data_IF_533110334084
#
_entry.id   IF_533110334084
#
_cell.length_a   1.000
_cell.length_b   1.000
_cell.length_c   1.000
_cell.angle_alpha   90.00
_cell.angle_beta   90.00
_cell.angle_gamma   90.00
#
_symmetry.space_group_name_H-M   'P 1'
#
loop_
_entity.id
_entity.type
_entity.pdbx_description
1 polymer ?
#
# COMPACT_ATOMS: atom_id res chain seq x y z
N UNK A 1 -2.64 -32.32 -28.51
CA UNK A 1 -3.68 -31.26 -27.68
C UNK A 1 -2.62 -30.37 -27.14
N UNK A 2 -2.56 -28.88 -27.33
CA UNK A 2 -1.61 -27.48 -26.78
C UNK A 2 -2.57 -27.80 -25.20
N UNK A 3 -1.68 -27.10 -24.86
CA UNK A 3 -2.39 -26.85 -23.13
C UNK A 3 -3.40 -25.79 -23.10
N UNK A 4 -3.07 -25.07 -23.91
CA UNK A 4 -4.35 -23.78 -23.74
C UNK A 4 -5.77 -24.63 -24.94
N UNK A 5 -5.75 -25.60 -25.65
CA UNK A 5 -6.65 -26.22 -26.15
C UNK A 5 -7.37 -27.64 -25.21
N UNK A 6 -6.40 -28.05 -24.28
CA UNK A 6 -6.93 -28.74 -22.76
C UNK A 6 -7.86 -27.95 -21.91
N UNK A 7 -7.31 -26.23 -21.44
CA UNK A 7 -7.93 -25.95 -20.58
C UNK A 7 -9.29 -24.86 -21.31
N UNK A 8 -9.18 -24.75 -22.26
CA UNK A 8 -9.84 -24.68 -23.43
C UNK A 8 -11.70 -25.30 -22.88
N UNK A 9 -11.13 -26.74 -23.39
CA UNK A 9 -12.10 -27.71 -23.21
C UNK A 9 -12.35 -28.13 -21.54
N UNK A 10 -11.91 -27.96 -21.07
CA UNK A 10 -12.16 -27.73 -19.71
C UNK A 10 -12.96 -26.52 -19.44
N UNK A 11 -13.11 -25.41 -19.67
CA UNK A 11 -13.86 -23.99 -19.48
C UNK A 11 -14.60 -23.50 -20.52
N UNK A 12 -15.92 -24.19 -20.95
CA UNK A 12 -16.51 -23.96 -22.25
C UNK A 12 -16.80 -22.75 -22.03
N UNK A 13 -17.49 -22.59 -21.30
CA UNK A 13 -17.71 -20.73 -21.04
C UNK A 13 -16.34 -19.89 -21.37
N UNK A 14 -15.11 -20.21 -21.66
CA UNK A 14 -14.41 -18.97 -22.26
C UNK A 14 -14.76 -18.16 -23.37
N UNK A 15 -14.56 -16.93 -23.48
CA UNK A 15 -14.81 -16.04 -24.56
C UNK A 15 -13.71 -16.18 -24.81
N UNK A 16 -13.18 -15.92 -26.23
CA UNK A 16 -11.92 -15.37 -26.44
C UNK A 16 -11.49 -13.85 -26.21
N UNK A 17 -12.87 -13.39 -26.59
CA UNK A 17 -13.01 -11.45 -26.57
C UNK A 17 -13.30 -11.16 -25.22
N UNK A 18 -13.16 -11.80 -24.22
CA UNK A 18 -13.75 -11.38 -22.75
C UNK A 18 -11.94 -11.18 -22.27
N UNK A 19 -11.89 -9.80 -21.63
CA UNK A 19 -10.53 -9.77 -21.01
C UNK A 19 -11.19 -9.44 -19.00
N UNK A 20 -10.42 -10.43 -18.73
CA UNK A 20 -10.51 -10.47 -17.08
C UNK A 20 -9.36 -10.18 -16.42
N UNK A 21 -9.58 -9.23 -15.69
CA UNK A 21 -8.14 -8.24 -14.95
C UNK A 21 -7.85 -8.40 -13.82
N UNK A 22 -7.03 -9.28 -12.70
CA UNK A 22 -6.70 -8.95 -11.58
C UNK A 22 -5.09 -8.17 -11.50
N UNK A 23 -4.96 -7.09 -12.63
CA UNK A 23 -3.49 -6.49 -12.61
C UNK A 23 -4.11 -5.34 -11.16
N UNK A 24 -4.79 -4.92 -10.73
CA UNK A 24 -5.09 -3.94 -10.07
C UNK A 24 -5.79 -3.71 -8.73
N UNK A 25 -5.32 -3.75 -7.80
CA UNK A 25 -5.74 -3.66 -6.28
C UNK A 25 -6.33 -1.94 -6.40
N UNK A 26 -7.70 -1.72 -6.96
CA UNK A 26 -8.37 -1.08 -7.37
C UNK A 26 -9.57 -0.80 -6.44
N UNK A 27 -10.57 0.19 -5.97
CA UNK A 27 -12.22 -0.12 -5.56
C UNK A 27 -12.67 -0.46 -6.59
N UNK A 28 -13.88 -1.13 -6.48
CA UNK A 28 -15.16 -1.85 -7.41
C UNK A 28 -15.35 -0.54 -7.06
N UNK A 29 -16.53 -0.14 -8.53
CA UNK A 29 -17.82 0.63 -8.48
C UNK A 29 -18.57 0.11 -7.31
N UNK A 30 -18.97 -0.31 -7.11
CA UNK A 30 -19.58 -0.65 -5.31
C UNK A 30 -19.18 0.20 -4.28
N UNK A 31 -17.74 -0.36 -4.04
CA UNK A 31 -17.27 0.74 -3.30
C UNK A 31 -17.73 1.98 -3.11
N UNK A 32 -16.95 2.42 -4.75
CA UNK A 32 -17.53 4.08 -4.66
C UNK A 32 -18.99 4.45 -4.40
N UNK A 33 -19.70 3.63 -4.84
CA UNK A 33 -21.18 4.26 -5.06
C UNK A 33 -21.78 4.20 -3.55
N UNK A 34 -20.53 3.66 -2.21
CA UNK A 34 -21.50 3.94 -0.72
C UNK A 34 -20.67 5.84 -0.68
N UNK A 35 -19.88 5.61 -1.38
CA UNK A 35 -19.18 6.93 -0.75
C UNK A 35 -20.15 8.25 -1.60
N UNK A 36 -20.33 8.08 -2.82
CA UNK A 36 -21.40 9.12 -3.81
C UNK A 36 -22.34 9.17 -3.29
N UNK A 37 -23.05 8.19 -2.61
CA UNK A 37 -24.60 7.99 -1.83
C UNK A 37 -24.06 8.98 -0.46
N UNK A 38 -23.31 9.03 -0.14
CA UNK A 38 -22.91 9.93 1.37
C UNK A 38 -22.66 11.14 0.66
N UNK A 39 -21.85 11.91 -0.27
CA UNK A 39 -21.35 12.88 -0.86
C UNK A 39 -22.80 14.25 -1.75
N UNK A 40 -23.54 13.00 -2.15
CA UNK A 40 -24.62 13.78 -2.32
C UNK A 40 -25.43 14.57 -1.62
N UNK A 41 -25.24 14.29 0.07
CA UNK A 41 -26.11 14.38 0.84
C UNK A 41 -24.86 15.84 1.53
N UNK A 42 -24.08 16.42 0.93
CA UNK A 42 -23.19 17.20 1.53
C UNK A 42 -23.47 18.72 0.00
N UNK A 43 -23.77 19.27 1.06
CA UNK A 43 -23.85 20.41 0.49
C UNK A 43 -22.03 21.52 0.43
N UNK A 44 -21.14 21.66 -0.84
CA UNK A 44 -20.05 22.14 -1.42
C UNK A 44 -19.20 22.94 0.55
N UNK A 45 -19.12 22.88 1.41
CA UNK A 45 -18.22 24.17 2.28
C UNK A 45 -17.73 24.76 1.96
N UNK A 46 -17.96 26.51 2.26
CA UNK A 46 -16.62 27.39 1.77
C UNK A 46 -16.04 27.78 2.44
N UNK A 47 -16.77 27.71 3.65
CA UNK A 47 -16.05 28.05 4.85
C UNK A 47 -15.80 26.81 6.02
N UNK A 48 -14.48 26.17 6.84
CA UNK A 48 -14.47 25.23 7.63
C UNK A 48 -13.56 26.05 9.15
N UNK A 49 -13.72 25.77 9.67
CA UNK A 49 -12.58 25.99 10.78
C UNK A 49 -12.11 27.33 10.77
N UNK A 50 -13.42 28.62 10.44
CA UNK A 50 -13.04 29.75 10.74
C UNK A 50 -12.11 30.35 9.45
N UNK A 51 -11.57 29.50 8.38
CA UNK A 51 -11.41 29.35 7.06
C UNK A 51 -12.12 29.77 5.79
N UNK A 52 -11.77 30.58 4.67
CA UNK A 52 -12.48 30.19 3.42
C UNK A 52 -11.96 29.65 2.74
N UNK A 53 -12.53 28.21 2.46
CA UNK A 53 -11.73 27.24 1.59
C UNK A 53 -11.62 27.72 0.42
N UNK A 54 -12.11 28.71 -0.68
CA UNK A 54 -11.92 29.17 -1.81
C UNK A 54 -10.76 30.13 -2.14
N UNK A 55 -10.27 30.39 -1.20
CA UNK A 55 -8.63 31.05 -1.76
C UNK A 55 -7.46 29.99 -1.19
N UNK A 56 -6.39 30.58 -1.17
CA UNK A 56 -5.10 30.19 -0.84
C UNK A 56 -4.49 30.08 0.16
N UNK A 57 -3.02 29.10 0.67
CA UNK A 57 -3.21 29.27 2.50
C UNK A 57 -3.56 27.99 2.96
N UNK A 58 -3.22 27.87 4.26
CA UNK A 58 -3.14 27.01 4.90
C UNK A 58 -1.97 25.36 4.23
N UNK A 59 -0.93 26.00 4.40
CA UNK A 59 0.08 24.89 3.78
C UNK A 59 0.12 23.44 4.41
N UNK A 60 -0.40 23.52 6.25
CA UNK A 60 -0.50 21.97 6.52
C UNK A 60 -1.94 21.67 6.43
N UNK A 61 -2.84 22.02 5.73
CA UNK A 61 -4.33 21.51 5.94
C UNK A 61 -5.09 21.91 6.66
N UNK A 62 -5.98 21.90 6.42
CA UNK A 62 -7.62 22.14 7.54
C UNK A 62 -7.22 21.47 8.78
N UNK A 63 -7.73 21.97 9.92
CA UNK A 63 -6.96 21.65 11.07
C UNK A 63 -8.30 20.82 11.64
N UNK A 64 -9.37 20.54 11.09
CA UNK A 64 -10.09 19.41 10.76
C UNK A 64 -10.10 18.42 10.23
N UNK A 65 -8.95 18.22 8.88
CA UNK A 65 -8.66 17.38 7.76
C UNK A 65 -7.44 16.87 8.56
N UNK A 66 -6.40 17.74 9.50
CA UNK A 66 -5.48 17.30 10.02
C UNK A 66 -5.96 16.32 11.25
N UNK A 67 -6.73 16.70 11.93
CA UNK A 67 -7.31 15.84 13.11
C UNK A 67 -7.86 14.45 12.35
N UNK A 68 -8.47 14.15 11.35
CA UNK A 68 -8.87 13.12 10.38
C UNK A 68 -7.93 12.75 10.27
N UNK A 69 -6.63 12.78 9.41
CA UNK A 69 -5.58 12.28 9.59
C UNK A 69 -4.89 11.38 10.53
N UNK A 70 -4.55 12.71 11.69
CA UNK A 70 -4.36 11.64 12.92
C UNK A 70 -4.90 11.14 13.30
N UNK A 71 -6.34 10.57 13.19
CA UNK A 71 -6.87 9.60 13.82
C UNK A 71 -6.56 7.70 12.71
N UNK A 72 -6.78 8.57 11.84
CA UNK A 72 -6.70 7.58 10.82
C UNK A 72 -5.10 6.46 10.69
N UNK A 73 -4.11 7.75 11.25
CA UNK A 73 -2.78 6.91 11.01
C UNK A 73 -2.03 6.85 12.62
N UNK A 74 -3.18 7.14 13.60
CA UNK A 74 -2.85 6.80 14.86
C UNK A 74 -1.32 7.95 15.71
N UNK A 75 -1.38 9.19 15.42
CA UNK A 75 -0.03 10.03 15.37
C UNK A 75 -0.85 11.04 15.88
N UNK A 76 -0.21 12.17 16.68
CA UNK A 76 -0.11 13.14 17.13
C UNK A 76 -1.04 14.42 15.89
N UNK A 77 -1.65 15.04 16.25
CA UNK A 77 -2.47 16.04 15.72
C UNK A 77 -1.10 17.53 15.47
N UNK A 78 -0.53 17.68 16.07
CA UNK A 78 0.47 19.04 15.31
C UNK A 78 1.44 18.36 15.16
N UNK A 79 1.85 16.83 14.68
CA UNK A 79 2.93 16.63 14.22
C UNK A 79 2.12 15.92 12.64
N UNK A 80 0.85 16.21 12.48
CA UNK A 80 0.17 15.51 11.14
C UNK A 80 -0.50 16.79 10.21
N UNK A 81 0.04 16.92 8.70
CA UNK A 81 -0.93 17.26 8.02
C UNK A 81 -1.33 16.86 7.19
N UNK A 82 -2.70 17.57 6.67
CA UNK A 82 -3.49 17.20 5.07
C UNK A 82 -3.48 17.65 4.07
N UNK A 83 -2.74 17.01 3.32
CA UNK A 83 -2.17 17.73 1.68
C UNK A 83 -3.24 17.04 0.63
N UNK A 84 -2.51 16.28 -0.45
CA UNK A 84 -3.11 16.39 -1.97
C UNK A 84 -3.86 15.16 -1.44
N UNK A 85 -4.39 14.29 -2.71
CA UNK A 85 -5.44 13.10 -2.71
C UNK A 85 -4.42 11.25 -2.34
N UNK A 86 -3.23 11.79 -2.78
CA UNK A 86 -2.25 9.98 -2.55
C UNK A 86 -1.45 10.11 -1.36
N UNK A 87 -1.28 9.14 -0.94
CA UNK A 87 0.08 9.02 0.23
C UNK A 87 0.86 8.66 -0.98
N UNK A 88 0.98 8.02 -1.92
CA UNK A 88 2.32 8.03 -2.88
C UNK A 88 2.63 9.29 -3.14
N UNK A 89 2.24 10.46 -3.75
CA UNK A 89 2.21 11.51 -3.70
C UNK A 89 3.19 12.29 -2.90
N UNK A 90 2.84 12.17 -1.43
CA UNK A 90 3.51 12.68 -0.50
C UNK A 90 4.68 11.84 -0.29
N UNK A 91 4.79 10.69 -0.36
CA UNK A 91 6.12 9.94 -0.43
C UNK A 91 6.96 10.18 -1.31
N UNK A 92 6.91 10.36 -2.98
CA UNK A 92 7.35 10.93 -4.09
C UNK A 92 7.84 12.19 -3.20
N UNK A 93 7.04 13.21 -2.14
CA UNK A 93 7.91 14.75 -2.17
C UNK A 93 8.76 14.39 -0.77
N UNK A 94 8.45 13.43 0.25
CA UNK A 94 9.17 13.12 1.29
C UNK A 94 10.64 12.89 0.48
N UNK A 95 10.41 12.11 -0.30
CA UNK A 95 11.93 11.15 -1.26
C UNK A 95 13.34 12.82 -1.99
N UNK A 96 11.93 13.40 -2.78
CA UNK A 96 12.44 14.58 -3.58
C UNK A 96 12.97 15.71 -2.21
N UNK A 97 12.28 15.99 -1.49
CA UNK A 97 12.62 16.74 0.24
C UNK A 97 14.13 16.50 0.54
N UNK A 98 14.41 15.19 0.99
CA UNK A 98 15.38 14.10 1.39
C UNK A 98 16.44 14.19 0.50
N UNK A 99 16.45 14.14 -0.85
CA UNK A 99 17.42 14.50 -1.94
C UNK A 99 17.82 15.78 -2.25
N UNK A 100 17.29 16.78 -2.26
CA UNK A 100 17.39 18.07 -2.45
C UNK A 100 17.49 18.95 -1.39
N UNK A 101 17.11 19.09 -0.32
CA UNK A 101 16.88 20.09 0.83
C UNK A 101 18.14 19.00 1.98
N UNK A 102 17.09 18.06 2.32
CA UNK A 102 17.59 17.28 3.36
C UNK A 102 16.83 17.34 4.69
N UNK A 103 16.47 16.77 5.34
CA UNK A 103 16.04 16.86 6.88
C UNK A 103 17.32 16.52 7.99
N UNK A 104 16.80 17.10 8.86
CA UNK A 104 18.45 16.64 10.11
C UNK A 104 18.53 15.41 10.33
N UNK A 105 18.00 13.96 10.06
CA UNK A 105 18.44 12.73 9.96
C UNK A 105 18.21 11.99 9.11
N UNK A 106 17.52 12.58 8.07
CA UNK A 106 17.15 11.98 6.80
C UNK A 106 17.57 12.87 5.57
N UNK A 107 18.98 12.70 5.27
CA UNK A 107 19.42 12.92 3.41
C UNK A 107 19.89 11.52 3.02
N UNK A 108 18.94 11.80 2.12
CA UNK A 108 19.31 10.81 1.02
C UNK A 108 20.55 11.76 -0.25
N UNK A 109 21.16 10.68 -0.96
CA UNK A 109 22.02 11.05 -2.26
C UNK A 109 22.06 10.14 -3.43
N UNK A 110 22.52 9.88 -4.01
CA UNK A 110 23.28 9.27 -5.35
C UNK A 110 23.67 8.07 -5.09
N UNK A 111 24.18 7.94 -4.17
CA UNK A 111 24.84 6.65 -3.29
C UNK A 111 24.23 6.21 -2.60
N UNK A 112 22.87 6.74 -1.97
CA UNK A 112 21.98 5.99 -0.68
C UNK A 112 21.28 4.55 -1.42
N UNK A 113 21.34 4.07 -0.78
CA UNK A 113 20.67 2.67 -0.38
C UNK A 113 19.33 2.61 0.42
N UNK A 114 18.21 2.08 0.02
CA UNK A 114 16.82 1.62 0.61
C UNK A 114 16.47 0.22 0.67
N UNK A 115 16.36 0.00 2.10
CA UNK A 115 16.11 -1.56 2.24
C UNK A 115 14.50 -1.76 2.08
N UNK A 116 13.94 -2.57 1.03
CA UNK A 116 12.93 -2.79 0.50
C UNK A 116 12.83 -4.12 0.79
N UNK A 117 11.53 -4.53 1.59
CA UNK A 117 11.25 -5.87 1.64
C UNK A 117 10.29 -6.59 0.23
N UNK A 118 10.86 -7.63 0.48
CA UNK A 118 9.83 -7.87 -1.09
C UNK A 118 9.15 -9.31 -0.46
N UNK A 119 8.01 -9.96 -1.26
CA UNK A 119 7.69 -9.04 -2.37
C UNK A 119 6.89 -7.60 -2.26
N UNK A 120 7.03 -6.69 -2.44
CA UNK A 120 6.77 -5.20 -1.81
C UNK A 120 5.73 -4.20 -3.12
N UNK A 121 5.43 -3.03 -3.06
CA UNK A 121 4.74 -2.42 -3.47
C UNK A 121 5.73 -1.78 -4.85
N UNK A 122 5.10 -2.36 -6.19
CA UNK A 122 5.51 -1.87 -7.41
C UNK A 122 6.19 -0.47 -7.64
N UNK A 123 5.09 1.03 -6.76
CA UNK A 123 5.20 2.02 -7.36
C UNK A 123 5.80 2.78 -6.21
N UNK A 124 6.43 1.96 -4.81
CA UNK A 124 7.56 2.53 -4.18
C UNK A 124 8.91 2.23 -4.72
N UNK A 125 9.23 0.82 -5.59
CA UNK A 125 10.01 0.45 -6.23
C UNK A 125 10.73 1.60 -7.22
N UNK A 126 8.91 2.05 -8.22
CA UNK A 126 9.49 2.97 -9.39
C UNK A 126 9.71 4.02 -8.95
N UNK A 127 9.26 4.40 -8.04
CA UNK A 127 9.55 6.12 -7.34
C UNK A 127 11.52 6.04 -6.66
N UNK A 128 11.62 4.92 -6.49
CA UNK A 128 12.91 4.87 -6.11
C UNK A 128 14.10 5.01 -6.74
N UNK A 129 13.47 4.24 -8.41
CA UNK A 129 14.04 4.00 -9.45
C UNK A 129 14.53 5.07 -10.09
N UNK A 130 13.07 5.82 -10.13
CA UNK A 130 12.91 7.13 -10.75
C UNK A 130 14.02 8.03 -10.23
N UNK A 131 14.53 8.57 -9.13
CA UNK A 131 15.14 8.68 -8.03
C UNK A 131 17.05 8.05 -8.40
N UNK A 132 16.99 7.83 -9.43
CA UNK A 132 18.35 6.94 -9.42
C UNK A 132 18.83 6.17 -7.65
N UNK A 133 17.76 6.38 -6.60
CA UNK A 133 18.24 5.62 -5.52
C UNK A 133 17.95 4.06 -5.46
N UNK A 134 19.30 3.46 -5.12
CA UNK A 134 19.60 1.89 -5.10
C UNK A 134 18.41 1.16 -4.38
N UNK A 135 18.07 0.38 -4.30
CA UNK A 135 17.38 -1.01 -3.94
C UNK A 135 18.32 -1.86 -3.07
N UNK A 136 17.64 -2.89 -2.20
CA UNK A 136 18.07 -3.66 -1.27
C UNK A 136 17.03 -4.53 -0.66
N UNK A 137 16.69 -5.74 -1.45
CA UNK A 137 15.57 -6.36 -1.15
C UNK A 137 15.97 -7.27 -0.01
N UNK A 138 15.28 -6.93 1.48
CA UNK A 138 15.28 -8.50 1.98
C UNK A 138 13.56 -9.17 2.17
N UNK A 139 13.61 -10.24 2.79
CA UNK A 139 12.42 -11.21 2.89
C UNK A 139 11.74 -10.90 3.52
N UNK A 140 9.96 -11.17 3.72
CA UNK A 140 9.35 -11.18 4.31
C UNK A 140 9.04 -12.31 5.58
N UNK A 141 9.21 -12.37 6.50
CA UNK A 141 7.91 -13.39 7.63
C UNK A 141 6.83 -13.25 7.70
N UNK A 142 6.33 -13.97 8.57
CA UNK A 142 4.29 -14.22 9.03
C UNK A 142 4.55 -12.43 9.52
N UNK A 143 5.11 -12.29 10.15
CA UNK A 143 4.91 -10.94 10.92
C UNK A 143 5.67 -9.65 10.83
N UNK A 144 6.19 -9.34 9.69
CA UNK A 144 6.92 -8.53 8.95
C UNK A 144 8.41 -8.60 8.50
N UNK A 145 9.05 -7.74 8.21
CA UNK A 145 10.18 -7.86 7.52
C UNK A 145 11.38 -8.55 7.95
N UNK A 146 11.82 -9.95 7.48
CA UNK A 146 13.33 -10.72 8.15
C UNK A 146 14.44 -9.79 8.56
N UNK A 147 14.43 -9.96 10.42
CA UNK A 147 15.18 -9.07 11.55
C UNK A 147 16.87 -9.16 10.91
N UNK A 148 16.73 -10.65 10.73
CA UNK A 148 18.02 -11.33 10.61
C UNK A 148 18.66 -10.76 9.21
N UNK A 149 17.62 -10.81 8.08
CA UNK A 149 18.39 -10.42 6.55
C UNK A 149 18.50 -9.10 6.55
N UNK A 150 17.51 -7.87 7.21
CA UNK A 150 17.75 -6.53 7.69
C UNK A 150 19.35 -6.60 8.71
N UNK A 151 19.17 -6.72 9.44
CA UNK A 151 20.50 -6.83 10.12
C UNK A 151 22.13 -6.89 9.29
N UNK A 152 21.93 -8.23 8.55
CA UNK A 152 23.02 -8.42 7.64
C UNK A 152 23.52 -7.32 6.58
N UNK A 153 22.31 -6.75 6.19
CA UNK A 153 22.17 -5.52 5.13
C UNK A 153 22.93 -4.45 5.90
N UNK A 154 22.68 -4.32 6.88
CA UNK A 154 22.89 -3.06 7.84
C UNK A 154 24.56 -3.13 7.93
N UNK A 155 24.92 -4.90 7.73
CA UNK A 155 26.49 -4.54 8.82
C UNK A 155 27.48 -5.01 7.43
N UNK A 156 26.38 -5.29 6.19
CA UNK A 156 27.60 -5.47 5.24
C UNK A 156 27.62 -4.84 4.34
N UNK A 157 26.29 -4.16 4.06
CA UNK A 157 26.66 -3.02 3.08
C UNK A 157 26.61 -1.79 4.05
N UNK A 158 27.45 -0.26 2.83
CA UNK A 158 27.60 0.80 2.98
C UNK A 158 26.52 1.68 2.40
N UNK A 159 26.55 3.00 3.09
CA UNK A 159 25.53 3.93 2.39
C UNK A 159 23.81 3.43 2.31
N UNK A 160 23.34 2.58 3.10
CA UNK A 160 21.98 1.88 3.58
C UNK A 160 21.41 3.45 4.88
N UNK A 161 20.48 4.05 3.53
CA UNK A 161 20.05 5.55 4.28
C UNK A 161 18.75 5.21 4.90
N UNK A 162 17.97 4.30 5.02
CA UNK A 162 16.97 3.63 5.12
C UNK A 162 16.11 2.35 4.76
N UNK A 163 14.66 2.76 4.68
CA UNK A 163 14.00 1.08 4.32
C UNK A 163 12.28 1.76 4.26
N UNK A 164 11.34 1.26 3.56
CA UNK A 164 10.14 1.09 2.60
C UNK A 164 9.48 0.13 2.85
N UNK A 165 8.27 0.49 4.38
CA UNK A 165 7.59 -0.64 4.53
C UNK A 165 6.00 0.05 4.30
N UNK A 166 4.99 -1.00 3.79
CA UNK A 166 4.03 -1.31 4.31
C UNK A 166 3.30 -1.92 5.14
N UNK A 167 3.53 -1.60 6.80
CA UNK A 167 2.97 -2.16 8.06
C UNK A 167 1.87 -2.74 7.92
N UNK A 168 0.81 -2.51 6.84
CA UNK A 168 -0.75 -3.26 7.81
C UNK A 168 -1.23 -3.74 6.33
N UNK A 169 -1.51 -4.89 6.20
CA UNK A 169 -2.33 -5.76 5.16
C UNK A 169 -0.70 -5.16 3.61
N UNK A 170 -0.14 -5.22 3.98
CA UNK A 170 1.54 -5.24 3.19
C UNK A 170 0.61 -5.39 1.79
N UNK A 171 1.11 -4.43 0.72
CA UNK A 171 1.25 -5.04 -0.38
C UNK A 171 2.31 -5.61 -1.39
N UNK A 172 2.36 -6.69 -1.74
CA UNK A 172 1.11 -7.57 -1.66
C UNK A 172 0.58 -8.82 -1.11
N UNK A 173 1.62 -9.08 0.23
CA UNK A 173 1.92 -9.66 1.24
C UNK A 173 0.70 -10.07 1.82
N UNK A 174 -0.18 -9.25 1.69
CA UNK A 174 -1.40 -8.88 3.06
C UNK A 174 -0.52 -8.73 4.39
N UNK A 175 0.57 -8.98 4.59
CA UNK A 175 1.13 -8.88 6.15
C UNK A 175 0.58 -7.70 6.70
N UNK A 176 0.65 -8.26 8.44
CA UNK A 176 0.47 -7.01 9.16
C UNK A 176 1.50 -7.02 10.15
N UNK A 177 2.69 -6.33 10.18
CA UNK A 177 4.06 -6.32 11.00
C UNK A 177 3.07 -6.58 12.92
N UNK A 178 3.41 -7.27 13.33
CA UNK A 178 3.55 -7.39 14.86
C UNK A 178 4.19 -6.03 15.64
N UNK A 179 3.93 -5.93 16.91
CA UNK A 179 4.80 -5.20 17.36
C UNK A 179 5.92 -4.86 18.03
N UNK A 180 6.05 -6.38 18.26
CA UNK A 180 7.57 -6.90 18.76
C UNK A 180 7.88 -6.94 17.09
N UNK A 181 8.17 -7.20 15.94
CA UNK A 181 8.86 -7.18 14.72
C UNK A 181 9.10 -5.43 14.41
N UNK A 182 7.93 -4.27 14.69
CA UNK A 182 8.27 -3.55 14.78
C UNK A 182 9.48 -2.46 15.78
N UNK A 183 9.22 -2.65 16.85
CA UNK A 183 10.10 -2.60 17.56
C UNK A 183 11.57 -3.59 17.56
N UNK A 184 11.81 -4.17 17.28
CA UNK A 184 13.41 -4.92 17.10
C UNK A 184 13.24 -4.03 15.86
N UNK A 185 13.15 -4.10 14.90
CA UNK A 185 13.18 -3.50 13.61
C UNK A 185 14.16 -1.72 13.76
N UNK A 186 13.25 -1.19 14.52
CA UNK A 186 13.36 0.02 15.02
C UNK A 186 14.52 0.30 15.87
N UNK A 187 14.68 -0.98 16.70
CA UNK A 187 16.35 -0.58 17.42
C UNK A 187 17.29 -1.18 16.57
N UNK A 188 17.03 -2.40 15.15
CA UNK A 188 18.26 -1.91 14.49
C UNK A 188 18.24 -0.90 14.23
N UNK A 189 17.71 -0.04 13.47
CA UNK A 189 18.23 1.60 13.13
C UNK A 189 18.75 2.46 13.83
N UNK A 190 18.24 2.27 15.39
CA UNK A 190 18.92 3.15 16.22
C UNK A 190 20.57 3.57 16.28
N UNK A 191 21.50 2.63 15.46
CA UNK A 191 22.86 3.07 15.28
C UNK A 191 23.34 3.83 14.30
N UNK A 192 21.99 4.24 13.27
CA UNK A 192 22.32 4.33 11.74
C UNK A 192 21.29 6.14 11.83
N UNK A 193 20.74 6.79 13.26
CA UNK A 193 20.00 7.21 13.53
C UNK A 193 20.30 8.99 12.99
N UNK A 194 21.69 8.88 12.66
CA UNK A 194 22.36 10.18 12.20
C UNK A 194 21.69 10.25 10.69
N UNK A 195 21.49 9.88 10.16
CA UNK A 195 21.14 9.96 8.87
C UNK A 195 20.28 8.20 8.05
N UNK A 196 19.25 8.19 8.29
CA UNK A 196 18.61 7.25 8.33
C UNK A 196 16.73 7.47 8.15
N UNK A 197 15.77 7.47 6.94
CA UNK A 197 14.45 7.44 6.78
C UNK A 197 13.87 6.24 6.93
N UNK A 198 12.69 5.97 7.70
CA UNK A 198 11.75 5.23 7.76
C UNK A 198 10.72 5.50 7.38
N UNK A 199 10.23 5.43 6.31
CA UNK A 199 9.31 5.55 5.04
C UNK A 199 8.19 4.42 5.34
N UNK A 200 7.34 4.87 6.02
CA UNK A 200 6.04 3.73 6.66
C UNK A 200 4.62 4.63 5.85
N UNK A 201 4.48 3.73 4.82
CA UNK A 201 2.84 4.08 3.88
C UNK A 201 1.88 2.73 4.24
N UNK A 202 1.06 3.79 5.39
CA UNK A 202 -0.25 3.19 6.10
C UNK A 202 -1.47 3.18 5.42
N UNK A 203 -1.06 2.97 4.12
CA UNK A 203 -2.35 2.90 3.15
C UNK A 203 -3.13 2.11 3.57
N UNK A 204 -3.49 1.00 4.10
CA UNK A 204 -4.69 0.32 4.58
C UNK A 204 -4.67 0.09 5.90
N UNK A 205 -4.58 1.56 6.68
CA UNK A 205 -4.78 1.55 8.14
C UNK A 205 -5.66 1.15 8.85
N UNK A 206 -6.77 1.26 8.10
CA UNK A 206 -8.30 0.72 8.50
C UNK A 206 -8.56 -0.53 7.84
N UNK A 207 -7.62 -1.19 7.20
CA UNK A 207 -8.75 -2.41 5.91
C UNK A 207 -8.65 -3.77 6.67
N UNK A 208 -9.24 -3.83 7.68
CA UNK A 208 -9.36 -5.17 8.28
C UNK A 208 -10.57 -5.80 8.05
N UNK A 209 -10.52 -6.95 7.61
CA UNK A 209 -11.69 -7.48 6.89
C UNK A 209 -12.33 -8.64 7.97
N UNK A 210 -11.26 -9.37 8.86
CA UNK A 210 -11.59 -10.32 9.91
C UNK A 210 -12.12 -9.55 11.39
N UNK A 211 -10.79 -9.81 12.00
CA UNK A 211 -10.81 -8.51 13.20
C UNK A 211 -9.99 -7.69 13.22
N UNK A 212 -10.80 -6.68 13.94
CA UNK A 212 -9.73 -5.04 13.96
C UNK A 212 -8.16 -5.88 14.83
N UNK A 213 -7.54 -5.48 13.88
CA UNK A 213 -6.17 -5.90 14.85
C UNK A 213 -5.16 -4.29 15.38
N UNK A 214 -5.35 -4.62 16.95
CA UNK A 214 -4.48 -3.47 17.78
C UNK A 214 -3.03 -2.98 17.33
N UNK A 215 -2.60 -2.54 17.00
CA UNK A 215 -0.94 -2.51 17.27
C UNK A 215 -0.77 -1.53 17.93
N UNK A 216 0.69 -1.33 18.37
CA UNK A 216 1.22 0.01 18.90
C UNK A 216 1.37 0.83 17.83
N UNK A 217 1.25 2.22 17.82
CA UNK A 217 1.19 3.49 16.99
C UNK A 217 2.63 3.32 16.87
N UNK A 218 3.28 3.25 15.36
CA UNK A 218 4.73 3.43 14.80
C UNK A 218 5.69 4.33 15.19
N UNK A 219 4.78 5.86 15.36
CA UNK A 219 5.42 6.97 15.67
C UNK A 219 5.69 7.71 17.19
N UNK A 220 4.92 6.04 18.58
CA UNK A 220 5.38 6.11 19.39
C UNK A 220 6.44 5.20 20.05
N UNK A 221 6.52 4.02 19.14
CA UNK A 221 7.97 3.25 18.89
C UNK A 221 9.12 4.37 18.32
N UNK A 222 8.95 5.04 17.42
CA UNK A 222 10.15 6.06 17.23
C UNK A 222 10.35 6.58 18.09
N UNK A 223 9.25 7.37 19.24
CA UNK A 223 9.75 8.56 19.80
C UNK A 223 10.37 7.61 21.14
N UNK A 224 10.37 6.57 21.69
CA UNK A 224 10.86 5.82 22.64
C UNK A 224 11.97 5.45 22.46
N UNK A 225 12.34 5.13 21.03
CA UNK A 225 13.63 4.88 20.53
C UNK A 225 14.73 5.71 20.11
N UNK A 226 14.00 6.85 19.99
CA UNK A 226 14.82 8.14 19.15
C UNK A 226 15.17 8.26 18.14
N UNK A 227 14.34 7.60 17.42
CA UNK A 227 14.17 7.67 15.78
C UNK A 227 12.85 8.49 15.17
N UNK A 228 12.63 9.61 16.13
CA UNK A 228 10.99 10.29 15.68
C UNK A 228 11.51 11.06 14.80
N UNK A 229 12.65 11.97 14.18
CA UNK A 229 13.32 12.38 13.43
C UNK A 229 13.33 11.50 12.15
N UNK A 230 13.60 11.04 12.52
CA UNK A 230 14.00 9.78 11.33
C UNK A 230 12.62 8.98 10.11
N UNK A 231 11.59 9.04 11.24
CA UNK A 231 10.40 8.85 10.29
C UNK A 231 9.21 9.63 10.42
N UNK A 232 8.84 9.08 8.90
CA UNK A 232 7.66 9.50 8.12
C UNK A 232 6.85 8.26 7.79
N UNK A 233 5.53 9.07 7.99
CA UNK A 233 4.40 8.16 8.09
C UNK A 233 3.65 8.23 7.02
N UNK A 234 3.28 8.10 6.10
CA UNK A 234 2.09 8.53 5.02
C UNK A 234 0.40 7.60 4.69
N UNK A 235 -0.56 8.59 4.82
CA UNK A 235 -1.61 7.46 4.62
C UNK A 235 -2.49 8.47 3.48
N UNK A 236 -3.89 7.56 3.32
CA UNK A 236 -5.04 8.62 2.67
C UNK A 236 -6.23 7.73 2.13
N UNK A 237 -7.03 8.74 2.55
CA UNK A 237 -8.78 8.05 2.33
C UNK A 237 -8.78 7.25 1.04
N UNK A 238 -7.82 7.47 0.07
CA UNK A 238 -8.13 7.24 -1.54
C UNK A 238 -9.17 5.38 -1.38
N UNK A 239 -8.81 4.85 -0.41
CA UNK A 239 -9.35 3.49 -0.44
C UNK A 239 -10.31 3.63 0.28
N UNK A 240 -10.73 4.04 1.19
CA UNK A 240 -11.93 4.55 1.91
C UNK A 240 -12.55 5.26 1.06
N UNK A 241 -12.52 6.38 0.45
CA UNK A 241 -13.91 7.00 0.24
C UNK A 241 -13.77 7.08 -1.57
N UNK A 242 -13.05 7.60 -2.13
CA UNK A 242 -13.10 8.08 -3.71
C UNK A 242 -11.40 7.82 -3.88
N UNK A 243 -11.37 6.91 -4.62
CA UNK A 243 -9.50 6.79 -5.18
C UNK A 243 -8.89 7.98 -5.84
N UNK A 244 -9.85 8.33 -6.98
CA UNK A 244 -9.69 9.23 -7.92
C UNK A 244 -9.33 11.30 -6.96
N UNK A 245 -10.04 11.23 -5.54
CA UNK A 245 -10.58 12.27 -4.82
C UNK A 245 -10.04 12.33 -3.14
N UNK A 246 -9.43 11.36 -3.12
CA UNK A 246 -8.95 11.08 -1.46
C UNK A 246 -8.65 12.38 -0.76
N UNK A 247 -8.19 12.47 0.39
CA UNK A 247 -6.85 13.49 1.06
C UNK A 247 -5.53 12.16 1.78
N UNK A 248 -4.46 12.73 1.26
CA UNK A 248 -3.47 12.13 2.12
C UNK A 248 -2.86 13.03 3.10
N UNK A 249 -2.12 12.50 4.23
CA UNK A 249 -1.91 12.73 5.58
C UNK A 249 0.00 12.34 5.73
N UNK A 250 0.44 13.38 6.18
CA UNK A 250 2.07 12.76 6.55
C UNK A 250 1.99 13.37 7.71
N UNK A 251 2.47 12.02 8.75
CA UNK A 251 2.79 12.54 10.09
C UNK A 251 4.54 12.40 10.10
N UNK A 252 5.21 12.97 10.87
CA UNK A 252 6.79 12.96 11.48
C UNK A 252 6.73 14.17 12.57
N UNK A 253 8.28 14.13 12.65
CA UNK A 253 8.39 15.26 13.48
C UNK A 253 7.82 16.59 13.31
N UNK A 254 7.69 17.88 14.35
CA UNK A 254 7.44 19.17 14.08
C UNK A 254 8.80 19.79 13.14
N UNK A 255 9.62 19.13 13.61
CA UNK A 255 11.05 20.13 12.59
C UNK A 255 10.79 19.56 10.99
N UNK A 256 10.52 17.71 11.27
CA UNK A 256 10.09 17.25 9.41
C UNK A 256 9.58 17.96 8.78
N UNK A 257 8.25 17.76 9.49
CA UNK A 257 6.72 18.92 9.26
C UNK A 257 7.34 20.36 8.58
N UNK A 258 7.70 21.45 9.68
CA UNK A 258 7.97 22.18 9.17
C UNK A 258 8.94 22.21 7.76
N UNK A 259 10.22 21.52 7.89
CA UNK A 259 10.93 21.69 6.40
C UNK A 259 10.43 21.15 5.03
N UNK A 260 9.36 20.52 5.30
CA UNK A 260 8.53 19.44 4.11
C UNK A 260 7.61 20.52 3.83
N UNK A 261 7.24 21.46 4.81
CA UNK A 261 6.01 23.01 4.01
C UNK A 261 6.96 23.50 3.47
N UNK A 262 8.33 24.19 4.04
CA UNK A 262 9.52 24.99 3.05
C UNK A 262 9.34 24.43 1.15
N UNK A 263 9.95 23.34 1.45
CA UNK A 263 9.69 22.47 0.45
C UNK A 263 8.93 22.94 -0.39
N UNK A 264 7.57 22.36 0.30
CA UNK A 264 6.45 22.34 -0.64
C UNK A 264 6.03 23.71 -0.71
N UNK A 265 6.24 24.74 -0.66
CA UNK A 265 5.87 25.85 -0.55
C UNK A 265 6.33 26.57 -2.13
N UNK A 266 7.69 26.21 -2.70
CA UNK A 266 7.88 26.36 -4.09
C UNK A 266 7.06 25.46 -4.62
N UNK A 267 6.40 24.67 -4.65
CA UNK A 267 5.25 23.95 -5.49
C UNK A 267 3.79 24.21 -5.70
N UNK A 268 3.76 24.42 -4.26
CA UNK A 268 2.26 25.24 -4.50
C UNK A 268 1.87 25.96 -3.50
N UNK A 269 0.65 26.69 -3.09
CA UNK A 269 0.23 27.83 -2.26
C UNK A 269 -0.36 26.97 -1.24
N UNK A 270 -0.88 25.95 -0.92
CA UNK A 270 -1.65 25.21 -0.54
C UNK A 270 -2.35 23.98 -0.59
N UNK A 271 -3.37 23.09 0.15
CA UNK A 271 -3.80 21.66 -0.16
C UNK A 271 -4.82 22.48 -1.02
N UNK A 272 -6.03 21.64 -1.57
CA UNK A 272 -7.23 21.65 -2.15
C UNK A 272 -8.37 21.52 -1.22
N UNK A 273 -8.37 22.41 -0.43
CA UNK A 273 -9.09 22.85 0.93
C UNK A 273 -10.84 22.60 0.65
N UNK A 274 -11.42 22.94 -0.29
CA UNK A 274 -12.82 22.22 -0.88
C UNK A 274 -12.63 20.84 -0.60
N UNK A 275 -11.99 20.41 -1.16
CA UNK A 275 -11.56 18.29 -1.08
C UNK A 275 -11.81 17.96 0.36
N UNK A 276 -10.59 18.93 1.32
CA UNK A 276 -10.65 18.64 2.78
C UNK A 276 -12.13 18.92 3.37
N UNK A 277 -12.96 19.80 3.06
CA UNK A 277 -13.90 19.78 3.45
C UNK A 277 -15.16 19.23 3.82
N UNK A 278 -15.01 18.48 2.60
CA UNK A 278 -15.77 17.87 1.61
C UNK A 278 -16.05 16.74 2.39
N UNK A 279 -14.29 15.84 2.53
CA UNK A 279 -14.42 14.82 3.60
C UNK A 279 -15.01 14.85 5.05
N UNK A 280 -14.43 15.89 5.58
CA UNK A 280 -14.73 16.48 7.23
C UNK A 280 -16.08 16.46 7.20
N UNK A 281 -16.98 16.56 6.40
CA UNK A 281 -18.26 16.40 6.53
C UNK A 281 -19.09 15.09 6.20
N UNK A 282 -18.09 14.58 5.30
CA UNK A 282 -18.57 13.07 4.85
C UNK A 282 -18.42 12.44 6.17
N UNK A 283 -17.17 12.42 6.92
CA UNK A 283 -16.88 11.51 8.15
C UNK A 283 -17.24 12.21 9.68
N UNK A 284 -18.53 13.13 8.85
CA UNK A 284 -19.46 13.47 10.02
C UNK A 284 -20.92 12.72 10.21
N UNK A 285 -21.11 12.33 8.66
CA UNK A 285 -22.29 11.64 8.44
C UNK A 285 -22.18 10.22 8.41
N UNK A 286 -20.73 9.72 8.13
CA UNK A 286 -20.28 8.15 8.77
C UNK A 286 -19.37 8.25 8.62
N UNK A 287 -18.80 7.37 9.85
CA UNK A 287 -17.81 7.20 10.50
C UNK A 287 -16.78 6.10 10.00
N UNK A 288 -15.47 6.47 10.09
CA UNK A 288 -14.81 5.70 9.14
C UNK A 288 -15.39 3.99 9.60
N UNK A 289 -15.48 3.56 10.89
CA UNK A 289 -15.81 2.33 11.22
C UNK A 289 -17.20 1.84 10.60
N UNK A 290 -18.24 3.12 9.93
CA UNK A 290 -19.13 2.31 9.74
C UNK A 290 -18.76 2.24 7.94
N UNK A 291 -18.15 3.05 7.39
CA UNK A 291 -17.34 3.30 6.10
C UNK A 291 -16.64 1.96 5.89
N UNK A 292 -15.98 1.44 6.84
CA UNK A 292 -15.30 0.32 6.52
C UNK A 292 -15.86 -0.82 7.01
N UNK A 293 -16.98 -1.36 7.29
CA UNK A 293 -17.75 -2.24 7.58
C UNK A 293 -19.09 -2.33 6.31
N UNK A 294 -19.25 -1.32 5.62
CA UNK A 294 -19.92 -1.81 4.48
C UNK A 294 -18.87 -1.96 3.28
N UNK A 295 -17.66 -1.58 3.04
CA UNK A 295 -16.52 -1.42 2.46
C UNK A 295 -15.79 -3.35 2.41
N UNK A 296 -16.25 -4.10 4.39
CA UNK A 296 -15.97 -5.40 4.26
C UNK A 296 -17.05 -5.85 3.56
N UNK A 297 -18.61 -5.35 3.49
CA UNK A 297 -19.29 -6.24 2.80
C UNK A 297 -19.06 -6.71 1.54
N UNK A 298 -18.38 -5.94 1.32
CA UNK A 298 -17.82 -6.19 -0.46
C UNK A 298 -16.67 -6.78 -0.86
N UNK A 299 -15.69 -6.61 0.08
CA UNK A 299 -14.68 -7.20 -0.52
C UNK A 299 -14.32 -8.42 0.75
N UNK A 300 -14.46 -8.61 1.65
CA UNK A 300 -14.70 -10.33 2.51
C UNK A 300 -15.12 -11.19 1.56
N UNK A 301 -16.15 -11.31 0.76
CA UNK A 301 -16.58 -12.13 -0.04
C UNK A 301 -15.74 -12.96 -1.19
N UNK A 302 -15.30 -11.84 -1.79
CA UNK A 302 -14.00 -11.91 -3.01
C UNK A 302 -12.85 -12.81 -2.10
N UNK A 303 -12.30 -12.26 -1.13
CA UNK A 303 -10.92 -12.84 -0.31
C UNK A 303 -11.21 -14.56 -0.31
N UNK A 304 -12.24 -14.83 0.40
CA UNK A 304 -13.52 -16.12 0.61
C UNK A 304 -12.59 -16.73 -0.82
N UNK A 305 -14.14 -16.28 -1.90
CA UNK A 305 -13.52 -16.73 -2.63
C UNK A 305 -12.25 -17.21 -3.59
N UNK A 306 -11.53 -16.32 -3.14
CA UNK A 306 -9.78 -16.45 -3.84
C UNK A 306 -9.28 -17.79 -2.49
N UNK A 307 -9.56 -17.58 -1.83
CA UNK A 307 -9.31 -18.72 -0.78
C UNK A 307 -9.42 -20.12 -1.54
N UNK A 308 -10.81 -20.02 -2.01
CA UNK A 308 -11.83 -21.56 -1.90
C UNK A 308 -10.34 -21.62 -3.29
N UNK A 309 -10.18 -21.07 -3.71
CA UNK A 309 -9.64 -21.41 -5.16
C UNK A 309 -7.58 -21.65 -4.88
N UNK A 310 -7.84 -21.14 -4.06
CA UNK A 310 -5.86 -21.46 -3.95
C UNK A 310 -5.69 -22.24 -2.95
N UNK A 311 -6.26 -22.90 -1.84
CA UNK A 311 -6.12 -23.45 -0.56
C UNK A 311 -6.31 -25.02 -1.44
N UNK A 312 -6.86 -25.55 -2.39
CA UNK A 312 -6.53 -27.04 -2.57
C UNK A 312 -5.17 -26.84 -3.83
N UNK A 313 -4.89 -25.83 -4.13
CA UNK A 313 -3.54 -25.98 -4.96
C UNK A 313 -2.52 -26.03 -3.72
N UNK A 314 -2.32 -25.57 -2.65
CA UNK A 314 -1.31 -25.13 -1.62
C UNK A 314 -1.65 -26.89 -1.02
N UNK A 315 -2.88 -27.57 -0.80
CA UNK A 315 -3.01 -28.59 -0.29
C UNK A 315 -2.21 -29.82 -1.45
N UNK A 316 -1.87 -29.72 -3.06
CA UNK A 316 -1.57 -30.31 -3.22
C UNK A 316 -0.01 -29.79 -3.77
N UNK A 317 0.32 -29.28 -3.06
CA UNK A 317 1.96 -28.97 -2.99
C UNK A 317 2.38 -27.85 -4.07
N UNK A 318 1.07 -27.69 -5.09
CA UNK A 318 1.62 -26.65 -5.75
C UNK A 318 1.98 -25.29 -5.82
N UNK A 319 1.45 -24.80 -4.95
CA UNK A 319 1.91 -23.46 -4.43
C UNK A 319 2.28 -22.84 -2.70
N UNK A 320 2.63 -21.96 -2.61
CA UNK A 320 2.41 -21.19 -1.26
C UNK A 320 1.78 -19.89 -1.53
N UNK A 321 1.01 -19.54 -0.48
CA UNK A 321 0.45 -18.36 -0.86
C UNK A 321 0.19 -17.74 0.84
N UNK A 322 0.15 -15.96 0.66
CA UNK A 322 0.00 -15.69 2.43
C UNK A 322 -1.72 -15.81 2.57
N UNK A 323 -2.11 -15.86 3.61
CA UNK A 323 -3.42 -15.59 4.01
C UNK A 323 -3.92 -13.98 4.69
N UNK A 324 -4.30 -13.11 4.35
CA UNK A 324 -4.27 -12.43 4.24
C UNK A 324 -5.31 -11.56 5.47
N UNK A 325 -5.55 -11.01 6.32
CA UNK A 325 -7.04 -11.09 7.22
C UNK A 325 -7.56 -9.39 6.72
N UNK A 326 -6.56 -8.62 5.73
CA UNK A 326 -7.17 -6.99 5.17
C UNK A 326 -6.78 -7.07 4.16
N UNK A 327 -6.58 -5.88 3.99
CA UNK A 327 -6.25 -4.96 2.59
C UNK A 327 -6.91 -5.14 1.20
N UNK A 328 -6.10 -5.59 0.19
CA UNK A 328 -6.46 -5.90 -1.15
C UNK A 328 -6.05 -6.46 -2.39
N UNK A 329 -5.10 -8.10 -1.72
CA UNK A 329 -4.35 -8.38 -2.16
C UNK A 329 -3.77 -9.65 -1.64
N UNK A 330 -3.53 -10.53 -2.66
CA UNK A 330 -2.86 -12.05 -1.99
C UNK A 330 -1.45 -11.87 -3.04
N UNK A 331 -0.46 -12.53 -2.35
CA UNK A 331 0.82 -13.40 -2.89
C UNK A 331 0.43 -14.71 -2.79
N UNK A 332 0.70 -15.01 -4.08
CA UNK A 332 1.26 -16.71 -4.70
C UNK A 332 2.41 -16.73 -5.00
N UNK A 333 2.91 -17.99 -4.54
CA UNK A 333 4.11 -18.37 -5.04
C UNK A 333 3.96 -19.80 -5.48
N UNK A 334 4.49 -19.69 -6.95
CA UNK A 334 4.46 -20.97 -7.06
C UNK A 334 5.47 -22.11 -6.77
N UNK A 335 5.71 -23.44 -6.55
CA UNK A 335 6.78 -23.86 -6.18
C UNK A 335 7.40 -24.31 -7.24
N UNK A 336 7.54 -24.45 -8.53
CA UNK A 336 7.94 -24.62 -9.65
C UNK A 336 8.68 -23.62 -10.18
N UNK A 337 8.60 -22.56 -9.48
CA UNK A 337 9.05 -21.13 -10.28
C UNK A 337 9.24 -21.00 -12.04
N UNK A 338 7.61 -20.98 -11.61
CA UNK A 338 7.08 -21.05 -13.27
C UNK A 338 6.17 -19.83 -13.52
N UNK A 339 6.60 -19.11 -12.84
CA UNK A 339 5.21 -17.85 -12.41
C UNK A 339 4.99 -17.25 -14.08
N UNK A 340 6.34 -16.82 -14.60
CA UNK A 340 6.19 -16.27 -15.86
C UNK A 340 5.22 -16.78 -16.71
N UNK A 341 5.33 -18.18 -16.72
CA UNK A 341 4.63 -19.21 -17.81
C UNK A 341 3.50 -19.20 -17.53
N UNK A 342 3.09 -18.89 -16.13
CA UNK A 342 1.91 -19.23 -15.94
C UNK A 342 0.97 -18.28 -15.61
N UNK A 343 1.78 -16.65 -15.78
CA UNK A 343 0.72 -15.57 -16.33
C UNK A 343 1.07 -15.02 -17.74
N UNK A 344 1.90 -15.71 -18.43
CA UNK A 344 1.58 -15.83 -19.91
C UNK A 344 0.38 -16.91 -20.51
N UNK A 345 0.45 -18.01 -19.83
CA UNK A 345 -0.48 -18.88 -20.19
C UNK A 345 -1.99 -18.13 -19.58
N UNK A 346 -1.85 -17.32 -18.52
CA UNK A 346 -3.40 -16.90 -18.03
C UNK A 346 -3.75 -15.52 -19.08
N UNK A 347 -2.56 -15.14 -19.58
CA UNK A 347 -2.90 -13.81 -20.71
C UNK A 347 -3.07 -14.58 -21.93
N UNK A 348 -3.19 -15.48 -22.41
CA UNK A 348 -3.35 -16.46 -23.47
C UNK A 348 -5.12 -16.88 -23.53
N UNK A 349 -5.14 -16.97 -21.83
CA UNK A 349 -6.90 -17.28 -21.97
C UNK A 349 -7.43 -16.15 -21.59
N UNK A 350 -7.33 -15.09 -21.63
CA UNK A 350 -8.04 -13.46 -21.70
C UNK A 350 -7.70 -13.14 -19.79
N UNK A 351 -7.06 -13.98 -19.17
CA UNK A 351 -6.83 -13.28 -17.63
C UNK A 351 -5.46 -12.39 -17.90
N UNK A 352 -5.79 -11.12 -17.59
CA UNK A 352 -4.45 -10.37 -17.16
C UNK A 352 -3.90 -10.08 -15.61
N UNK A 353 -2.68 -10.50 -15.44
CA UNK A 353 -2.13 -10.28 -14.31
C UNK A 353 -1.03 -9.63 -14.13
N UNK A 354 -0.47 -9.35 -13.03
CA UNK A 354 0.75 -8.28 -13.63
C UNK A 354 1.96 -9.14 -13.80
N UNK A 355 3.21 -8.34 -14.50
CA UNK A 355 4.30 -9.49 -15.56
C UNK A 355 5.10 -9.82 -13.98
N UNK A 356 5.52 -10.66 -14.53
CA UNK A 356 6.53 -11.14 -13.44
C UNK A 356 7.39 -10.43 -12.97
N UNK A 357 8.00 -10.42 -11.65
CA UNK A 357 8.93 -9.44 -10.68
C UNK A 357 8.07 -8.09 -10.88
N UNK A 358 7.32 -7.60 -11.23
CA UNK A 358 6.66 -6.48 -10.60
C UNK A 358 6.42 -6.11 -9.25
N UNK A 359 6.57 -6.62 -8.27
CA UNK A 359 6.39 -6.98 -6.90
C UNK A 359 8.03 -6.72 -6.22
N UNK A 360 8.79 -6.46 -6.91
CA UNK A 360 10.35 -6.46 -6.47
C UNK A 360 11.03 -5.16 -7.27
N UNK A 361 12.23 -4.78 -6.91
CA UNK A 361 12.83 -3.87 -7.42
C UNK A 361 13.37 -4.23 -8.52
N UNK A 362 13.62 -2.93 -9.58
CA UNK A 362 13.90 -3.52 -10.69
C UNK A 362 12.88 -4.22 -11.62
N UNK A 363 12.35 -5.25 -11.25
CA UNK A 363 11.30 -6.20 -12.04
C UNK A 363 11.93 -7.41 -11.95
N UNK A 364 12.81 -7.59 -10.98
CA UNK A 364 13.15 -8.73 -11.01
C UNK A 364 13.05 -9.86 -9.63
N UNK A 365 12.08 -10.69 -9.96
CA UNK A 365 11.77 -11.53 -9.13
C UNK A 365 12.69 -12.55 -9.19
N UNK A 366 14.08 -13.14 -8.28
CA UNK A 366 14.99 -14.15 -8.86
C UNK A 366 14.40 -15.40 -8.63
N UNK A 367 13.66 -16.12 -8.35
CA UNK A 367 12.75 -17.07 -8.18
C UNK A 367 11.98 -17.38 -9.28
N UNK A 368 11.43 -16.49 -9.89
CA UNK A 368 10.05 -16.45 -11.13
C UNK A 368 9.09 -17.21 -10.43
N UNK A 369 9.07 -16.97 -9.19
CA UNK A 369 7.66 -17.73 -8.19
C UNK A 369 5.99 -16.41 -8.49
N UNK A 370 6.73 -15.56 -7.86
CA UNK A 370 5.73 -14.92 -7.02
C UNK A 370 4.55 -14.22 -8.03
N UNK A 371 3.43 -14.54 -7.62
CA UNK A 371 2.41 -13.78 -8.62
C UNK A 371 1.55 -12.95 -7.58
N UNK A 372 1.15 -11.61 -7.89
CA UNK A 372 0.32 -10.82 -7.52
C UNK A 372 -1.32 -10.93 -7.42
N UNK A 373 -2.22 -11.29 -6.65
CA UNK A 373 -3.38 -11.18 -6.98
C UNK A 373 -4.05 -10.11 -6.77
N UNK A 374 -4.88 -9.73 -7.48
CA UNK A 374 -6.18 -8.48 -6.89
C UNK A 374 -7.11 -8.32 -6.99
N UNK A 375 -7.92 -9.02 -6.13
CA UNK A 375 -9.70 -9.41 -6.33
C UNK A 375 -10.42 -8.62 -5.90
N UNK A 376 -10.08 -7.42 -5.33
CA UNK A 376 -11.19 -6.27 -5.22
C UNK A 376 -12.02 -5.14 -5.85
N UNK A 377 -11.51 -5.06 -7.51
CA UNK A 377 -11.98 -4.69 -8.33
C UNK A 377 -13.28 -5.72 -9.23
N UNK A 378 -13.03 -7.08 -9.69
CA UNK A 378 -14.61 -7.52 -10.36
C UNK A 378 -15.14 -7.48 -9.36
N UNK A 379 -16.22 -8.15 -9.99
CA UNK A 379 -17.68 -8.52 -9.07
C UNK A 379 -17.18 -10.06 -9.21
N UNK A 380 -18.55 -10.51 -8.01
CA UNK A 380 -17.84 -12.09 -7.71
C UNK A 380 -18.35 -12.77 -8.85
N UNK A 381 -18.85 -12.95 -9.56
CA UNK A 381 -18.79 -13.55 -10.82
C UNK A 381 -17.78 -13.35 -12.04
N UNK A 382 -17.23 -12.22 -11.79
CA UNK A 382 -15.77 -11.89 -13.29
C UNK A 382 -14.46 -12.70 -12.38
N UNK A 383 -14.80 -12.44 -10.95
CA UNK A 383 -13.50 -13.00 -9.79
C UNK A 383 -14.09 -14.71 -9.83
N UNK A 384 -14.88 -15.10 -9.46
CA UNK A 384 -15.18 -16.41 -9.98
C UNK A 384 -14.12 -17.22 -10.98
N UNK A 385 -14.92 -16.78 -12.46
CA UNK A 385 -14.26 -17.00 -13.73
C UNK A 385 -12.77 -16.63 -14.16
N UNK A 386 -11.88 -15.61 -13.25
CA UNK A 386 -10.68 -15.55 -13.37
C UNK A 386 -10.05 -16.16 -12.27
N UNK A 387 -10.80 -16.80 -11.19
CA UNK A 387 -10.46 -17.58 -10.39
C UNK A 387 -9.98 -18.96 -11.19
N UNK A 388 -11.05 -19.59 -11.95
CA UNK A 388 -11.55 -20.97 -12.93
C UNK A 388 -10.04 -20.88 -13.60
N UNK A 389 -9.50 -19.71 -14.34
CA UNK A 389 -8.67 -19.53 -15.26
C UNK A 389 -7.05 -19.82 -14.63
N UNK A 390 -7.13 -19.23 -13.79
CA UNK A 390 -6.25 -19.11 -12.61
C UNK A 390 -5.96 -20.65 -12.26
N UNK A 391 -6.54 -21.07 -11.04
CA UNK A 391 -6.60 -22.32 -10.67
C UNK A 391 -6.05 -23.33 -11.47
N UNK A 392 -7.39 -23.95 -12.89
CA UNK A 392 -6.98 -24.38 -14.12
C UNK A 392 -5.28 -24.25 -14.74
N UNK A 393 -4.73 -23.17 -15.10
CA UNK A 393 -3.48 -22.78 -15.05
C UNK A 393 -2.54 -23.78 -14.44
N UNK A 394 -2.53 -23.18 -13.27
CA UNK A 394 -1.67 -23.33 -12.16
C UNK A 394 -1.36 -25.11 -12.19
N UNK A 395 -2.46 -25.61 -11.87
CA UNK A 395 -2.94 -27.47 -12.15
C UNK A 395 -2.45 -28.06 -13.28
N UNK A 396 -2.53 -27.21 -14.40
CA UNK A 396 -2.20 -27.87 -15.85
C UNK A 396 -0.36 -27.20 -15.79
N UNK A 397 0.27 -26.64 -15.00
CA UNK A 397 1.29 -26.11 -15.91
C UNK A 397 2.33 -27.15 -14.39
N UNK A 398 1.73 -27.58 -13.29
CA UNK A 398 2.37 -27.96 -12.23
C UNK A 398 1.98 -29.70 -12.02
#
# INVERSE_FOLDING_TARGET
>A
MSILEQIKQELPWLDANCVYDLTRGKPAPAQLDISQKVLSQIEIPYEMDGIDLRNYGNPEGLPSARKLGSNILSSNFDETIALDNSSLTLMHQVVSCSLFLGFDKSNLNKDSKIICPVPGYDRHFKLLENFGVRMITVPFQDDGPDLNAVKEVLENESHVHGIVCVPRHSNPTGHTYSDQNVHELFKLFRPYNKNFSIMWDNAYACHDLEKTIEQTPADKIAKELGMHENFFQVGSTSKITLAGAGISFLSSSKNNINKFIDFRNAITPGPNKLNQGLHVKYFKLMSIEDQMAELRKIIAPKFDLVKKYIAPLRDEDLCDYTSPTGGYFFSFDSKKNNAAEIIQTCEALGLRLLPVGSCFPYQKDPMNNNIRLAPTFPDLDTLDKCMQIFSKVVKTLN
#
